data_IF_754022452360
#
_entry.id   IF_754022452360
#
_cell.length_a   1.000
_cell.length_b   1.000
_cell.length_c   1.000
_cell.angle_alpha   90.00
_cell.angle_beta   90.00
_cell.angle_gamma   90.00
#
_symmetry.space_group_name_H-M   'P 1'
#
loop_
_entity.id
_entity.type
_entity.pdbx_description
1 polymer ?
#
# COMPACT_ATOMS: atom_id res chain seq x y z
N UNK A 1 -5.38 -7.68 -19.25
CA UNK A 1 -4.56 -8.20 -17.93
C UNK A 1 -2.87 -8.60 -18.55
N UNK A 2 -2.01 -8.51 -17.99
CA UNK A 2 -0.88 -8.97 -18.55
C UNK A 2 -0.20 -9.72 -17.58
N UNK A 3 -0.15 -10.83 -18.62
CA UNK A 3 1.23 -11.75 -17.38
C UNK A 3 2.59 -12.08 -16.91
N UNK A 4 3.36 -11.77 -15.87
CA UNK A 4 4.62 -11.35 -15.74
C UNK A 4 5.37 -12.66 -14.95
N UNK A 5 5.66 -13.34 -16.05
CA UNK A 5 7.28 -14.70 -15.80
C UNK A 5 8.34 -14.21 -15.31
N UNK A 6 8.23 -14.41 -13.84
CA UNK A 6 9.97 -14.15 -13.64
C UNK A 6 10.55 -15.23 -13.23
N UNK A 7 11.76 -15.61 -14.17
CA UNK A 7 12.49 -16.69 -13.75
C UNK A 7 13.69 -16.92 -12.69
N UNK A 8 14.14 -17.81 -13.15
CA UNK A 8 15.73 -18.18 -11.77
C UNK A 8 15.32 -17.29 -10.54
N UNK A 9 14.61 -17.37 -9.71
CA UNK A 9 14.13 -17.01 -8.65
C UNK A 9 14.81 -17.57 -7.46
N UNK A 10 15.88 -17.32 -6.80
CA UNK A 10 15.99 -18.20 -5.95
C UNK A 10 15.30 -18.64 -4.68
N UNK A 11 15.48 -20.30 -4.37
CA UNK A 11 14.46 -20.96 -3.79
C UNK A 11 14.09 -20.65 -2.25
N UNK A 12 15.22 -19.51 -1.71
CA UNK A 12 15.40 -19.10 -0.43
C UNK A 12 13.90 -18.21 -0.48
N UNK A 13 14.22 -17.22 -1.57
CA UNK A 13 13.17 -16.32 -2.00
C UNK A 13 12.02 -16.62 -1.83
N UNK A 14 11.57 -17.75 -2.63
CA UNK A 14 10.65 -18.34 -2.88
C UNK A 14 9.85 -18.30 -1.76
N UNK A 15 10.83 -19.19 -0.41
CA UNK A 15 10.43 -19.53 0.61
C UNK A 15 9.55 -18.46 1.47
N UNK A 16 10.79 -17.04 1.55
CA UNK A 16 10.29 -15.88 2.01
C UNK A 16 9.12 -15.53 2.08
N UNK A 17 8.90 -15.29 0.61
CA UNK A 17 7.57 -15.16 0.02
C UNK A 17 6.20 -15.60 0.29
N UNK A 18 6.33 -17.34 0.22
CA UNK A 18 5.67 -17.94 1.33
C UNK A 18 4.88 -17.65 2.07
N UNK A 19 6.13 -17.87 2.74
CA UNK A 19 5.78 -17.41 4.49
C UNK A 19 5.27 -16.41 5.14
N UNK A 20 5.64 -14.87 4.04
CA UNK A 20 4.90 -13.31 3.83
C UNK A 20 3.30 -13.48 3.29
N UNK A 21 3.07 -14.40 1.97
CA UNK A 21 1.80 -14.96 1.84
C UNK A 21 0.82 -15.88 2.44
N UNK A 22 1.45 -16.40 3.64
CA UNK A 22 1.19 -17.22 4.41
C UNK A 22 0.66 -16.42 5.78
N UNK A 23 1.34 -15.47 6.40
CA UNK A 23 1.17 -14.58 7.22
C UNK A 23 0.10 -13.42 7.19
N UNK A 24 0.03 -13.51 5.61
CA UNK A 24 -1.12 -12.29 5.59
C UNK A 24 -2.64 -13.05 5.07
N UNK A 25 -2.28 -14.31 4.69
CA UNK A 25 -3.47 -14.97 4.73
C UNK A 25 -3.70 -14.95 3.33
N UNK A 26 -2.83 -15.04 2.00
CA UNK A 26 -3.31 -15.12 1.15
C UNK A 26 -2.60 -16.00 -0.02
N UNK A 27 -2.77 -16.09 -0.67
CA UNK A 27 -2.08 -16.64 -1.88
C UNK A 27 -0.39 -16.02 -2.44
N UNK A 28 0.53 -16.57 -2.65
CA UNK A 28 1.67 -16.38 -3.34
C UNK A 28 1.19 -15.25 -5.14
N UNK A 29 0.65 -15.88 -5.42
CA UNK A 29 0.42 -14.68 -6.44
C UNK A 29 -0.52 -13.54 -6.21
N UNK A 30 -1.18 -13.56 -5.20
CA UNK A 30 -1.86 -12.51 -4.67
C UNK A 30 -0.69 -11.33 -3.61
N UNK A 31 -0.33 -12.24 -3.12
CA UNK A 31 0.80 -11.41 -2.43
C UNK A 31 1.59 -10.75 -3.31
N UNK A 32 2.00 -11.13 -4.48
CA UNK A 32 2.96 -10.91 -5.36
C UNK A 32 2.40 -9.37 -6.19
N UNK A 33 1.21 -9.63 -6.44
CA UNK A 33 0.49 -8.54 -7.01
C UNK A 33 0.12 -7.40 -6.14
N UNK A 34 -0.10 -7.58 -5.12
CA UNK A 34 -0.15 -6.45 -3.89
C UNK A 34 0.96 -5.89 -3.87
N UNK A 35 1.91 -6.54 -3.47
CA UNK A 35 3.88 -6.04 -3.83
C UNK A 35 4.17 -4.93 -4.97
N UNK A 36 3.61 -5.87 -6.11
CA UNK A 36 4.31 -5.00 -7.54
C UNK A 36 2.86 -4.04 -7.46
N UNK A 37 2.04 -3.72 -7.07
CA UNK A 37 1.11 -2.77 -7.46
C UNK A 37 1.58 -1.09 -6.04
N UNK A 38 2.01 -1.48 -5.19
CA UNK A 38 2.48 -0.73 -3.68
C UNK A 38 4.07 -0.32 -4.64
N UNK A 39 4.48 -1.20 -5.33
CA UNK A 39 6.06 -0.40 -6.10
C UNK A 39 5.74 0.12 -6.88
N UNK A 40 4.75 -0.12 -7.66
CA UNK A 40 4.25 0.68 -9.08
C UNK A 40 4.17 2.22 -8.53
N UNK A 41 3.06 2.11 -7.55
CA UNK A 41 2.85 3.46 -6.59
C UNK A 41 3.56 4.25 -5.95
N UNK A 42 4.71 3.65 -5.20
CA UNK A 42 5.87 3.97 -5.29
C UNK A 42 7.02 4.72 -5.65
N UNK A 43 7.04 3.92 -7.06
CA UNK A 43 8.11 4.66 -7.99
C UNK A 43 7.12 5.41 -8.97
N UNK A 44 5.80 5.89 -8.86
CA UNK A 44 5.12 7.44 -8.94
C UNK A 44 5.31 8.59 -8.56
N UNK A 45 5.23 8.05 -7.62
CA UNK A 45 5.60 8.92 -6.31
C UNK A 45 6.79 9.30 -6.08
N UNK A 46 8.12 9.12 -6.66
CA UNK A 46 9.13 9.71 -6.50
C UNK A 46 8.87 10.73 -7.64
N UNK A 47 7.96 10.51 -8.85
CA UNK A 47 7.76 11.70 -9.60
C UNK A 47 7.01 12.69 -9.40
N UNK A 48 6.50 12.91 -8.61
CA UNK A 48 5.11 13.89 -7.64
C UNK A 48 6.51 15.05 -7.22
N UNK A 49 5.90 16.25 -7.34
CA UNK A 49 6.66 17.79 -6.50
C UNK A 49 6.40 17.27 -5.23
N UNK A 50 7.29 17.50 -4.45
CA UNK A 50 7.10 17.59 -3.19
C UNK A 50 6.25 18.62 -2.27
N UNK A 51 5.76 17.68 -1.46
CA UNK A 51 4.80 18.45 -0.94
C UNK A 51 5.19 19.74 -0.26
N UNK A 52 4.10 21.39 -0.64
CA UNK A 52 4.30 22.15 -0.05
C UNK A 52 3.69 22.28 1.54
N UNK A 53 3.74 23.74 2.06
CA UNK A 53 3.20 24.15 3.07
C UNK A 53 1.75 23.98 3.12
N UNK A 54 1.04 24.60 1.74
CA UNK A 54 -0.04 24.66 1.56
C UNK A 54 -0.93 23.03 1.20
N UNK A 55 -0.12 22.25 0.91
CA UNK A 55 -1.07 21.24 0.38
C UNK A 55 -1.21 20.31 2.34
N UNK A 56 -0.73 20.95 3.26
CA UNK A 56 -0.51 20.18 4.72
C UNK A 56 -1.43 20.83 5.49
N UNK A 57 -1.75 22.15 4.84
CA UNK A 57 -2.77 22.89 4.86
C UNK A 57 -4.20 22.84 5.09
N UNK A 58 -4.19 22.66 2.97
CA UNK A 58 -5.49 21.81 3.17
C UNK A 58 -5.58 20.69 3.67
N UNK A 59 -4.78 19.58 3.83
CA UNK A 59 -5.14 18.01 4.33
C UNK A 59 -5.50 18.48 5.56
N UNK A 60 -4.93 19.38 6.59
CA UNK A 60 -5.32 19.55 7.96
C UNK A 60 -7.21 20.19 8.45
N UNK A 61 -7.56 20.90 7.20
CA UNK A 61 -8.74 20.90 6.86
C UNK A 61 -9.78 20.10 6.22
N UNK A 62 -9.14 19.67 5.60
CA UNK A 62 -10.13 18.01 5.28
C UNK A 62 -9.88 17.08 6.25
N UNK A 63 -9.16 17.01 7.02
CA UNK A 63 -9.30 16.03 8.28
C UNK A 63 -9.58 16.58 9.19
N UNK A 64 -10.37 17.41 9.66
CA UNK A 64 -10.45 18.31 10.56
C UNK A 64 -11.56 17.53 11.64
N UNK A 65 -12.06 16.98 11.48
CA UNK A 65 -13.35 16.33 11.74
C UNK A 65 -12.82 14.47 12.60
N UNK A 66 -11.43 14.05 12.30
CA UNK A 66 -10.77 13.34 12.67
C UNK A 66 -10.44 13.11 14.08
N UNK A 67 -10.57 14.65 14.61
CA UNK A 67 -10.02 14.40 16.15
C UNK A 67 -11.44 14.18 16.87
N UNK A 68 -12.70 14.53 15.93
CA UNK A 68 -13.93 14.37 16.74
C UNK A 68 -14.72 12.86 17.14
N UNK A 69 -14.92 13.01 18.36
CA UNK A 69 -15.11 11.60 18.85
C UNK A 69 -16.52 11.28 18.67
N UNK A 70 -17.51 11.66 18.46
CA UNK A 70 -18.37 11.64 18.13
C UNK A 70 -18.87 11.26 16.47
N UNK A 71 -17.86 11.94 15.75
CA UNK A 71 -17.90 11.84 14.18
C UNK A 71 -16.86 10.28 13.92
N UNK A 72 -15.81 9.95 14.62
CA UNK A 72 -15.18 8.98 14.75
C UNK A 72 -16.10 7.83 15.22
N UNK A 73 -16.75 7.54 16.40
CA UNK A 73 -18.04 6.71 16.69
C UNK A 73 -18.73 6.01 15.49
N UNK A 74 -19.52 7.08 14.86
CA UNK A 74 -20.24 7.04 13.92
C UNK A 74 -19.52 6.51 12.25
N UNK A 75 -18.39 6.60 12.55
CA UNK A 75 -17.78 6.00 11.30
C UNK A 75 -17.54 4.50 11.64
N UNK A 76 -17.49 3.92 12.81
CA UNK A 76 -17.50 2.40 13.17
C UNK A 76 -18.46 2.01 13.74
N UNK A 77 -19.46 2.57 13.81
CA UNK A 77 -20.79 1.35 13.80
C UNK A 77 -21.23 0.49 12.75
#
# INVERSE_FOLDING_TARGET
MADILVRDVPDMVLAELDAAAARAGISRVEYLRRTLAAEAERASRDTRPPLAREDWTRLSELISDLADDDVMRGAWS
#
